data_IF_175911545390
#
_entry.id   IF_175911545390
#
_cell.length_a   1.000
_cell.length_b   1.000
_cell.length_c   1.000
_cell.angle_alpha   90.00
_cell.angle_beta   90.00
_cell.angle_gamma   90.00
#
_symmetry.space_group_name_H-M   'P 1'
#
loop_
_entity.id
_entity.type
_entity.pdbx_description
1 polymer ?
#
# COMPACT_ATOMS: atom_id res chain seq x y z
N UNK A 1 19.72 -12.26 -9.03
CA UNK A 1 19.43 -11.24 -7.93
C UNK A 1 18.92 -12.39 -7.15
N UNK A 2 17.92 -13.20 -7.84
CA UNK A 2 17.10 -14.55 -6.42
C UNK A 2 17.87 -14.70 -5.14
N UNK A 3 19.06 -15.14 -5.52
CA UNK A 3 20.03 -16.06 -4.35
C UNK A 3 20.36 -15.13 -2.89
N UNK A 4 20.09 -13.74 -3.45
CA UNK A 4 20.40 -12.76 -2.12
C UNK A 4 19.29 -12.66 -1.14
N UNK A 5 18.20 -12.95 -1.72
CA UNK A 5 17.10 -12.41 -1.46
C UNK A 5 16.15 -13.67 -0.90
N UNK A 6 16.38 -14.66 -1.37
CA UNK A 6 16.02 -15.98 -0.93
C UNK A 6 17.10 -16.17 0.30
N UNK A 7 17.86 -16.30 0.34
CA UNK A 7 19.19 -16.02 0.96
C UNK A 7 18.75 -15.37 2.69
N UNK A 8 18.12 -13.96 2.22
CA UNK A 8 17.87 -12.49 3.46
C UNK A 8 16.59 -13.78 3.58
N UNK A 9 15.48 -13.89 3.34
CA UNK A 9 14.39 -14.54 3.58
C UNK A 9 14.78 -15.99 4.37
N UNK A 10 15.48 -16.82 3.96
CA UNK A 10 16.07 -17.68 5.10
C UNK A 10 16.77 -17.42 6.28
N UNK A 11 17.52 -16.55 6.31
CA UNK A 11 18.11 -16.17 7.50
C UNK A 11 16.81 -15.51 8.84
N UNK A 12 16.41 -13.96 7.66
CA UNK A 12 15.84 -13.42 8.93
C UNK A 12 14.29 -14.36 9.71
N UNK A 13 13.92 -15.65 8.83
CA UNK A 13 12.96 -16.39 9.33
C UNK A 13 13.46 -17.17 10.29
N UNK A 14 14.71 -17.32 10.23
CA UNK A 14 15.99 -18.55 11.33
C UNK A 14 15.66 -17.33 12.35
N UNK A 15 15.93 -16.07 12.65
CA UNK A 15 15.90 -15.32 13.49
C UNK A 15 14.48 -15.18 13.83
N UNK A 16 13.57 -15.39 13.78
CA UNK A 16 11.99 -15.01 14.11
C UNK A 16 11.57 -14.17 13.24
N UNK A 17 12.17 -13.20 12.15
CA UNK A 17 11.75 -12.50 11.73
C UNK A 17 10.57 -12.72 10.63
N UNK A 18 9.36 -11.71 10.03
CA UNK A 18 8.37 -12.25 9.56
C UNK A 18 8.63 -10.66 8.10
N UNK A 19 8.58 -11.35 7.17
CA UNK A 19 8.75 -10.42 5.99
C UNK A 19 7.09 -9.70 6.24
N UNK A 20 6.65 -8.43 6.09
CA UNK A 20 5.32 -8.09 6.45
C UNK A 20 5.22 -7.47 5.11
N UNK A 21 6.21 -6.73 4.18
CA UNK A 21 5.98 -5.73 3.20
C UNK A 21 6.84 -6.08 1.93
N UNK A 22 7.00 -6.24 0.88
CA UNK A 22 7.98 -6.47 -0.11
C UNK A 22 9.33 -6.40 0.19
N UNK A 23 9.91 -5.21 1.11
CA UNK A 23 11.43 -4.59 1.05
C UNK A 23 11.46 -4.89 2.78
N UNK A 24 10.76 -5.36 3.72
CA UNK A 24 10.81 -4.98 5.71
C UNK A 24 9.93 -6.46 6.27
N UNK A 25 11.13 -6.66 7.29
CA UNK A 25 10.53 -7.70 8.37
C UNK A 25 9.60 -6.93 10.02
N UNK A 26 9.30 -7.56 10.73
CA UNK A 26 9.29 -7.94 11.64
C UNK A 26 9.46 -8.64 12.27
N UNK A 27 9.72 -8.71 13.89
CA UNK A 27 9.90 -9.82 14.71
C UNK A 27 8.91 -9.75 16.29
N UNK A 28 8.54 -10.38 16.71
CA UNK A 28 7.44 -10.20 17.99
C UNK A 28 6.07 -8.90 17.67
N UNK A 29 5.47 -9.40 16.20
CA UNK A 29 4.76 -8.43 16.02
C UNK A 29 4.80 -6.71 15.34
N UNK A 30 5.90 -6.45 16.00
CA UNK A 30 6.60 -4.55 15.64
C UNK A 30 6.81 -4.45 14.23
N UNK A 31 6.11 -4.03 13.58
CA UNK A 31 6.19 -3.02 12.69
C UNK A 31 6.60 -1.76 12.09
N UNK A 32 7.12 -1.10 11.32
CA UNK A 32 7.34 0.45 11.24
C UNK A 32 5.96 0.90 10.84
N UNK A 33 5.05 2.09 11.97
CA UNK A 33 4.08 2.18 11.56
C UNK A 33 3.91 3.16 10.35
N UNK A 34 5.30 3.94 9.71
CA UNK A 34 5.63 5.17 8.80
C UNK A 34 5.55 4.14 7.45
N UNK A 35 6.49 2.85 7.36
CA UNK A 35 6.08 2.22 6.00
C UNK A 35 4.84 1.23 6.13
N UNK A 36 4.23 0.82 7.26
CA UNK A 36 3.13 0.32 6.54
C UNK A 36 1.79 1.38 6.08
N UNK A 37 1.90 2.51 7.12
CA UNK A 37 1.02 3.36 6.51
C UNK A 37 1.32 3.72 4.71
N UNK A 38 2.33 3.81 5.10
CA UNK A 38 2.84 4.18 3.36
C UNK A 38 2.40 3.65 2.26
N UNK A 39 2.52 2.41 2.89
CA UNK A 39 1.62 0.76 1.75
C UNK A 39 0.84 0.77 1.57
N UNK A 40 0.09 0.91 2.96
CA UNK A 40 -1.25 1.03 3.38
C UNK A 40 -2.23 1.87 2.73
N UNK A 41 -2.06 2.61 2.06
CA UNK A 41 -2.59 3.77 1.30
C UNK A 41 -3.24 5.02 2.62
N UNK A 42 -2.70 5.06 3.49
CA UNK A 42 -3.23 6.22 4.27
C UNK A 42 -2.72 7.40 4.12
N UNK A 43 -3.49 8.52 4.63
CA UNK A 43 -2.73 9.68 4.78
C UNK A 43 -1.63 10.00 5.30
N UNK A 44 -0.78 10.30 5.08
CA UNK A 44 0.54 10.83 5.70
C UNK A 44 0.98 12.18 5.50
N UNK A 45 1.26 13.16 6.10
CA UNK A 45 1.92 14.25 5.74
C UNK A 45 3.29 13.97 5.69
N UNK A 46 3.59 14.28 4.19
CA UNK A 46 5.20 13.84 3.72
C UNK A 46 5.51 15.51 4.77
N UNK A 47 6.30 14.95 6.19
CA UNK A 47 6.74 15.57 6.79
C UNK A 47 8.11 16.01 6.09
N UNK A 48 8.41 16.32 5.30
CA UNK A 48 9.43 17.53 4.76
C UNK A 48 9.03 18.54 4.61
N UNK A 49 9.19 19.27 5.45
CA UNK A 49 9.20 21.61 5.19
C UNK A 49 10.86 21.11 4.69
N UNK A 50 11.02 20.69 3.13
CA UNK A 50 12.04 20.17 2.62
C UNK A 50 12.20 20.20 1.63
N UNK A 51 12.81 20.26 0.48
CA UNK A 51 13.34 20.19 -1.02
C UNK A 51 12.87 17.99 -1.32
N UNK A 52 12.20 17.90 -2.36
CA UNK A 52 11.94 16.95 -3.05
C UNK A 52 10.68 15.85 -1.29
N UNK A 53 10.29 16.86 -0.83
CA UNK A 53 9.40 15.42 0.48
C UNK A 53 7.75 15.64 -0.81
N UNK A 54 7.21 14.72 -0.43
CA UNK A 54 6.00 14.25 -0.95
C UNK A 54 4.89 13.63 0.04
N UNK A 55 3.79 13.78 0.00
CA UNK A 55 2.68 13.77 0.94
C UNK A 55 1.40 13.19 -0.17
N UNK A 56 0.73 12.85 1.03
CA UNK A 56 -0.98 11.87 0.90
C UNK A 56 -2.02 12.97 1.58
N UNK A 57 -2.91 14.10 1.33
CA UNK A 57 -3.97 14.09 2.57
C UNK A 57 -5.07 13.90 1.41
N UNK A 58 -5.97 13.59 2.57
CA UNK A 58 -7.47 13.29 2.00
C UNK A 58 -8.35 14.50 2.30
N UNK A 59 -8.61 15.48 1.60
CA UNK A 59 -9.34 16.46 2.25
C UNK A 59 -11.18 16.03 2.88
N UNK A 60 -11.46 16.06 4.31
CA UNK A 60 -12.39 15.17 4.70
C UNK A 60 -13.71 15.90 4.43
N UNK A 61 -13.46 17.12 4.22
CA UNK A 61 -15.00 17.84 3.64
C UNK A 61 -15.25 17.16 2.33
N UNK A 62 -14.41 17.17 1.25
CA UNK A 62 -14.87 17.01 -0.21
C UNK A 62 -14.29 15.62 -0.51
N UNK A 63 -14.07 15.08 0.38
CA UNK A 63 -13.70 13.30 0.05
C UNK A 63 -12.24 12.51 -0.97
N UNK A 64 -11.89 14.09 -1.58
CA UNK A 64 -10.83 14.70 -2.18
C UNK A 64 -9.62 13.64 -1.72
N UNK A 65 -8.52 13.29 -2.51
CA UNK A 65 -7.16 13.00 -2.28
C UNK A 65 -6.19 14.29 -3.16
N UNK A 66 -5.07 14.21 -2.41
CA UNK A 66 -4.45 15.52 -2.83
C UNK A 66 -3.14 14.77 -2.62
N UNK A 67 -2.18 15.02 -3.20
CA UNK A 67 -0.82 14.92 -3.36
C UNK A 67 0.28 15.71 -3.16
N UNK A 68 0.96 16.06 -2.27
CA UNK A 68 1.96 17.26 -2.14
C UNK A 68 3.39 16.93 -2.51
N UNK A 69 3.95 17.55 -3.68
CA UNK A 69 5.20 17.60 -4.04
C UNK A 69 5.97 19.04 -3.69
N UNK A 70 6.91 18.97 -2.77
CA UNK A 70 8.17 19.74 -2.72
C UNK A 70 9.00 19.82 -4.34
N UNK A 71 9.48 21.05 -4.88
CA UNK A 71 10.49 21.35 -5.55
C UNK A 71 11.78 20.51 -4.93
N UNK A 72 12.32 19.58 -5.96
CA UNK A 72 13.30 18.30 -6.04
C UNK A 72 14.71 19.09 -5.19
N UNK A 73 15.31 20.43 -5.85
CA UNK A 73 15.96 21.55 -5.53
C UNK A 73 15.82 22.11 -4.30
N UNK A 74 16.95 22.21 -3.54
CA UNK A 74 16.85 23.02 -2.03
C UNK A 74 16.17 24.62 -2.17
N UNK A 75 17.54 25.29 -3.61
CA UNK A 75 17.43 26.52 -4.81
C UNK A 75 15.67 26.84 -4.47
N UNK A 76 15.03 26.05 -5.60
CA UNK A 76 13.96 26.08 -6.44
C UNK A 76 12.78 25.89 -5.09
N UNK A 77 12.83 24.87 -4.40
CA UNK A 77 11.88 25.02 -3.04
C UNK A 77 12.03 25.95 -2.14
N UNK A 78 13.01 26.48 -2.16
CA UNK A 78 13.32 28.00 -0.68
C UNK A 78 12.39 29.01 -1.30
N UNK A 79 13.13 29.26 -2.92
CA UNK A 79 12.05 30.37 -3.44
C UNK A 79 10.19 29.86 -3.92
N UNK A 80 9.86 28.53 -4.10
CA UNK A 80 8.60 28.56 -4.14
C UNK A 80 7.93 29.02 -2.61
N UNK A 81 8.45 28.51 -1.29
CA UNK A 81 8.24 29.02 -0.08
C UNK A 81 8.15 30.16 -0.14
N UNK A 82 9.22 31.04 -0.78
CA UNK A 82 9.28 32.61 -0.27
C UNK A 82 8.12 33.53 -1.44
N UNK A 83 7.73 32.60 -2.56
CA UNK A 83 6.58 33.36 -3.24
C UNK A 83 5.61 32.78 -3.07
N UNK A 84 5.30 31.35 -3.07
CA UNK A 84 3.55 31.11 -2.58
C UNK A 84 3.43 30.34 -1.10
N UNK A 85 4.40 31.00 0.08
CA UNK A 85 4.18 30.06 0.89
C UNK A 85 4.12 28.48 1.24
N UNK A 86 3.92 27.88 -0.30
CA UNK A 86 3.37 26.15 0.13
C UNK A 86 3.98 25.66 -0.81
N UNK A 87 3.72 24.40 -0.87
CA UNK A 87 4.29 23.32 -1.92
C UNK A 87 3.39 23.13 -2.82
N UNK A 88 3.48 22.25 -4.15
CA UNK A 88 2.47 22.47 -4.76
C UNK A 88 1.40 21.39 -4.49
N UNK A 89 0.30 21.46 -4.90
CA UNK A 89 -0.57 20.57 -4.53
C UNK A 89 -1.39 19.92 -5.65
N UNK A 90 -1.50 18.67 -6.18
CA UNK A 90 -2.00 18.11 -7.16
C UNK A 90 -3.02 17.29 -6.66
N UNK A 91 -4.14 17.63 -7.30
CA UNK A 91 -5.60 16.91 -7.21
C UNK A 91 -5.67 15.24 -7.56
N UNK A 92 -5.79 14.26 -6.73
CA UNK A 92 -4.77 12.64 -7.48
C UNK A 92 -6.55 12.44 -8.53
N UNK A 93 -6.36 11.97 -9.26
CA UNK A 93 -7.75 11.52 -10.38
C UNK A 93 -8.15 10.29 -9.37
N UNK A 94 -9.40 9.61 -10.04
CA UNK A 94 -10.03 8.84 -8.73
C UNK A 94 -9.44 7.38 -9.47
N UNK A 95 -9.06 7.18 -10.35
CA UNK A 95 -8.32 6.26 -11.58
C UNK A 95 -7.20 6.00 -10.79
N UNK A 96 -6.32 7.37 -10.49
CA UNK A 96 -4.73 6.90 -10.43
C UNK A 96 -4.95 6.47 -8.83
N UNK A 97 -5.58 7.01 -7.99
CA UNK A 97 -6.43 6.87 -5.93
C UNK A 97 -6.40 5.41 -6.13
N UNK A 98 -7.22 4.81 -7.21
CA UNK A 98 -8.15 3.16 -7.43
C UNK A 98 -6.54 2.37 -7.83
N UNK A 99 -5.76 2.46 -8.98
CA UNK A 99 -4.30 2.44 -9.16
C UNK A 99 -3.51 1.91 -7.92
N UNK A 100 -3.70 3.16 -7.76
CA UNK A 100 -2.42 3.30 -6.21
C UNK A 100 -2.45 2.45 -5.51
N UNK A 101 -3.90 2.45 -4.89
CA UNK A 101 -4.74 1.22 -4.07
C UNK A 101 -4.11 -0.39 -3.66
N UNK A 102 -4.42 -0.37 -5.20
CA UNK A 102 -3.92 -2.23 -5.77
C UNK A 102 -2.36 -2.33 -5.43
N UNK A 103 -1.70 -1.07 -6.15
CA UNK A 103 -0.37 -1.52 -6.45
C UNK A 103 0.26 -1.54 -5.29
N UNK A 104 -0.06 -0.42 -4.06
CA UNK A 104 0.48 -0.40 -2.95
C UNK A 104 0.14 -1.53 -1.55
N UNK A 105 -0.83 -1.70 -1.75
CA UNK A 105 -1.50 -2.84 -0.91
C UNK A 105 -1.38 -3.86 -1.30
N UNK A 106 -1.14 -4.30 -2.49
CA UNK A 106 -0.65 -5.51 -2.75
C UNK A 106 1.07 -6.02 -2.75
N UNK A 107 1.72 -4.83 -2.35
CA UNK A 107 3.41 -5.27 -1.45
C UNK A 107 3.10 -5.44 -0.52
N UNK A 108 1.78 -5.27 0.75
CA UNK A 108 2.16 -5.68 1.65
C UNK A 108 1.20 -7.05 2.07
N UNK A 109 1.74 -7.84 2.86
CA UNK A 109 0.66 -9.22 3.50
C UNK A 109 -0.59 -9.28 3.83
N UNK A 110 -1.48 -8.26 4.18
CA UNK A 110 -2.96 -7.54 4.40
C UNK A 110 -3.09 -7.34 2.65
N UNK A 111 -2.51 -6.99 1.82
CA UNK A 111 -2.96 -6.65 0.77
C UNK A 111 -4.09 -5.45 0.66
N UNK A 112 -5.56 -6.10 -0.34
CA UNK A 112 -6.71 -4.82 -0.37
C UNK A 112 -7.91 -5.10 0.52
N UNK A 113 -8.00 -4.78 1.34
CA UNK A 113 -9.32 -4.95 1.64
C UNK A 113 -10.34 -4.18 1.01
N UNK A 114 -11.96 -5.38 1.26
CA UNK A 114 -12.88 -4.51 0.18
C UNK A 114 -13.46 -3.21 0.60
N UNK A 115 -13.17 -3.63 2.16
CA UNK A 115 -13.70 -2.06 2.77
C UNK A 115 -12.86 -0.64 2.00
N UNK A 116 -11.76 -1.06 2.89
CA UNK A 116 -10.63 -0.04 2.04
C UNK A 116 -10.61 0.95 0.33
N UNK A 117 -10.96 -0.60 -0.21
CA UNK A 117 -11.05 0.10 -1.59
C UNK A 117 -12.58 0.45 -1.73
N UNK A 118 -13.91 0.49 -1.21
CA UNK A 118 -14.51 1.50 -1.66
C UNK A 118 -14.56 2.45 -0.97
N UNK A 119 -13.84 2.96 0.84
CA UNK A 119 -13.91 3.46 1.42
C UNK A 119 -13.21 4.78 0.45
N UNK A 120 -12.11 4.54 -0.57
CA UNK A 120 -11.59 5.61 -1.49
C UNK A 120 -11.93 5.67 -2.41
N UNK A 121 -12.73 4.47 -3.17
CA UNK A 121 -13.33 4.67 -4.64
C UNK A 121 -14.93 3.77 -4.05
N UNK A 122 -15.82 5.06 -3.64
CA UNK A 122 -17.19 4.32 -3.68
C UNK A 122 -18.36 4.03 -4.32
N UNK A 123 -17.75 4.18 -5.93
CA UNK A 123 -18.87 3.62 -7.31
C UNK A 123 -18.00 2.63 -7.73
N UNK A 124 -17.14 1.64 -7.15
CA UNK A 124 -16.69 0.75 -7.77
C UNK A 124 -16.35 -0.48 -7.17
N UNK A 125 -16.76 -1.67 -7.11
CA UNK A 125 -16.49 -2.67 -7.06
C UNK A 125 -14.82 -3.22 -6.80
N UNK A 126 -14.03 -3.65 -6.09
CA UNK A 126 -12.90 -4.14 -6.31
C UNK A 126 -12.64 -5.42 -7.52
N UNK A 127 -13.91 -6.32 -7.36
CA UNK A 127 -13.48 -7.32 -8.27
C UNK A 127 -14.07 -6.97 -9.55
N UNK A 128 -15.00 -5.83 -9.86
CA UNK A 128 -15.22 -5.54 -11.00
C UNK A 128 -13.80 -4.43 -11.78
N UNK A 129 -13.34 -3.96 -10.73
CA UNK A 129 -12.10 -3.00 -11.28
C UNK A 129 -10.91 -4.00 -11.50
N UNK A 130 -10.55 -5.52 -10.75
CA UNK A 130 -9.37 -5.94 -11.39
C UNK A 130 -10.32 -7.10 -12.49
N UNK A 131 -8.63 -7.43 -12.98
CA UNK A 131 -8.72 -8.97 -14.06
C UNK A 131 -9.03 -10.09 -13.20
N UNK A 132 -10.06 -10.25 -13.47
CA UNK A 132 -10.45 -11.93 -12.23
C UNK A 132 -9.95 -13.17 -12.79
N UNK A 133 -10.12 -13.19 -14.21
CA UNK A 133 -9.47 -14.16 -14.54
C UNK A 133 -7.66 -14.24 -14.36
N UNK A 134 -7.34 -13.27 -14.58
CA UNK A 134 -5.72 -13.25 -14.31
C UNK A 134 -5.44 -14.02 -12.80
N UNK A 135 -6.28 -12.77 -11.89
CA UNK A 135 -6.40 -13.58 -10.26
C UNK A 135 -6.45 -14.64 -10.00
N UNK A 136 -7.31 -15.37 -11.03
CA UNK A 136 -8.11 -16.82 -11.08
C UNK A 136 -6.64 -17.72 -11.37
N UNK A 137 -5.76 -17.36 -12.28
CA UNK A 137 -5.05 -17.70 -12.89
C UNK A 137 -3.69 -18.25 -11.13
N UNK A 138 -3.52 -16.79 -10.77
CA UNK A 138 -2.60 -16.52 -9.79
C UNK A 138 -2.80 -17.00 -8.55
N UNK A 139 -4.38 -17.23 -8.24
CA UNK A 139 -4.75 -18.09 -7.10
C UNK A 139 -4.22 -19.53 -6.99
N UNK A 140 -4.71 -20.05 -8.61
CA UNK A 140 -4.29 -21.31 -8.63
C UNK A 140 -3.15 -21.77 -8.74
N UNK A 141 -1.74 -21.05 -9.13
CA UNK A 141 -0.74 -21.05 -8.77
C UNK A 141 0.13 -20.80 -7.40
N UNK A 142 -1.02 -20.46 -6.76
CA UNK A 142 -0.51 -20.01 -5.52
C UNK A 142 0.19 -19.00 -4.72
N UNK A 143 0.26 -17.33 -5.41
CA UNK A 143 0.87 -16.38 -5.45
C UNK A 143 -0.21 -15.29 -4.82
N UNK A 144 -1.79 -15.89 -5.30
CA UNK A 144 -2.81 -14.87 -4.35
C UNK A 144 -3.93 -15.37 -3.36
N UNK A 145 -3.96 -15.04 -2.91
CA UNK A 145 -5.52 -15.40 -1.87
C UNK A 145 -6.39 -14.30 -2.00
N UNK A 146 -7.90 -14.99 -2.12
CA UNK A 146 -9.08 -14.44 -2.42
C UNK A 146 -9.65 -14.60 -0.60
N UNK A 147 -9.99 -13.83 0.00
CA UNK A 147 -10.41 -13.58 1.29
C UNK A 147 -11.90 -13.47 1.20
N UNK A 148 -12.53 -14.45 1.69
CA UNK A 148 -14.06 -14.09 1.34
C UNK A 148 -14.78 -13.67 2.69
N UNK A 149 -14.09 -14.29 3.98
CA UNK A 149 -14.53 -13.72 5.53
C UNK A 149 -13.21 -13.01 6.07
N UNK A 150 -13.62 -12.06 7.05
CA UNK A 150 -12.90 -11.38 7.87
C UNK A 150 -11.57 -12.84 8.48
N UNK A 151 -10.70 -12.59 8.15
CA UNK A 151 -9.65 -13.38 8.70
C UNK A 151 -8.99 -12.73 10.42
N UNK A 152 -9.76 -13.03 11.19
CA UNK A 152 -9.26 -12.52 12.83
C UNK A 152 -7.83 -12.93 12.91
N UNK A 153 -6.79 -11.85 12.79
CA UNK A 153 -5.82 -11.74 12.62
C UNK A 153 -5.99 -11.73 13.92
N UNK A 154 -5.23 -12.44 15.38
CA UNK A 154 -5.48 -13.05 16.71
C UNK A 154 -4.38 -11.38 16.95
N UNK A 155 -4.21 -10.45 16.81
CA UNK A 155 -2.70 -10.31 16.75
C UNK A 155 -3.30 -8.52 16.97
N UNK A 156 -2.35 -8.20 18.64
CA UNK A 156 -2.95 -6.93 19.30
C UNK A 156 -2.07 -5.99 18.77
N UNK A 157 -1.06 -6.53 17.67
CA UNK A 157 -0.36 -5.35 16.42
C UNK A 157 -1.48 -4.53 15.83
N UNK A 158 -2.45 -5.07 14.66
CA UNK A 158 -2.93 -4.28 14.38
C UNK A 158 -3.35 -3.45 14.86
N UNK A 159 -3.57 -1.91 14.08
CA UNK A 159 -3.93 -0.59 14.47
C UNK A 159 -5.51 -0.64 14.59
N UNK A 160 -6.21 -0.49 15.15
CA UNK A 160 -7.97 -0.90 15.54
C UNK A 160 -8.33 -0.08 14.28
N UNK A 161 -7.77 0.79 13.37
CA UNK A 161 -8.52 1.16 11.95
C UNK A 161 -8.21 0.36 11.19
N UNK A 162 -7.24 -0.64 10.91
CA UNK A 162 -7.08 -2.10 10.15
C UNK A 162 -8.24 -2.71 10.61
N UNK A 163 -7.98 -3.10 11.91
CA UNK A 163 -9.37 -4.08 11.95
C UNK A 163 -10.21 -4.26 11.65
N UNK A 164 -11.01 -3.04 11.43
CA UNK A 164 -12.10 -2.76 10.79
C UNK A 164 -12.00 -2.74 9.06
N UNK A 165 -11.05 -2.16 8.91
CA UNK A 165 -11.09 -2.52 7.35
C UNK A 165 -10.63 -3.75 6.70
N UNK A 166 -10.39 -4.56 7.28
CA UNK A 166 -10.35 -6.15 7.11
C UNK A 166 -11.70 -7.58 7.46
N UNK A 167 -13.00 -6.60 8.01
CA UNK A 167 -14.02 -7.07 8.07
C UNK A 167 -14.61 -7.84 6.75
N UNK A 168 -14.73 -7.48 5.82
CA UNK A 168 -15.37 -7.90 4.58
C UNK A 168 -14.14 -8.59 3.57
N UNK A 169 -13.27 -9.01 4.21
CA UNK A 169 -11.89 -9.83 3.43
C UNK A 169 -11.14 -8.99 2.19
N UNK A 170 -10.37 -9.65 1.41
CA UNK A 170 -9.99 -8.70 -0.05
C UNK A 170 -9.21 -9.98 -0.35
N UNK A 171 -8.21 -9.35 -1.26
CA UNK A 171 -7.44 -9.74 -2.37
C UNK A 171 -5.60 -9.59 -1.64
N UNK A 172 -5.18 -10.83 -1.66
CA UNK A 172 -3.64 -10.45 -0.61
C UNK A 172 -2.55 -11.69 -1.44
N UNK A 173 -1.78 -11.19 -1.28
CA UNK A 173 -0.34 -12.19 -2.14
C UNK A 173 0.10 -13.15 -0.70
N UNK A 174 0.19 -13.97 -1.00
CA UNK A 174 1.29 -15.17 -0.58
C UNK A 174 2.50 -14.68 -0.26
N UNK A 175 3.08 -15.36 0.26
CA UNK A 175 4.99 -15.29 0.38
C UNK A 175 5.56 -15.43 -0.83
N UNK A 176 4.79 -16.21 -1.66
CA UNK A 176 5.65 -16.53 -3.29
C UNK A 176 5.66 -15.46 -3.87
N UNK A 177 4.00 -15.22 -3.71
CA UNK A 177 3.02 -13.99 -4.71
C UNK A 177 3.96 -12.43 -4.28
N UNK A 178 4.29 -12.59 -2.72
CA UNK A 178 5.51 -10.76 -2.70
C UNK A 178 6.31 -11.21 -3.10
N UNK A 179 7.37 -11.81 -3.32
CA UNK A 179 8.19 -11.80 -3.92
C UNK A 179 8.59 -11.95 -5.18
N UNK A 180 6.98 -11.84 -6.22
CA UNK A 180 7.16 -11.31 -7.73
C UNK A 180 6.07 -10.42 -7.63
N UNK A 181 5.79 -9.74 -6.85
CA UNK A 181 4.39 -8.75 -7.13
C UNK A 181 4.48 -8.01 -8.04
N UNK A 182 5.68 -7.10 -8.10
CA UNK A 182 6.09 -6.10 -8.83
C UNK A 182 5.13 -6.45 -10.73
N UNK A 183 5.86 -8.06 -10.86
CA UNK A 183 5.57 -8.69 -12.22
C UNK A 183 4.06 -8.89 -12.66
N UNK A 184 2.95 -9.50 -11.08
CA UNK A 184 1.59 -9.67 -10.68
C UNK A 184 0.66 -8.47 -10.87
N UNK A 185 1.07 -7.49 -10.30
CA UNK A 185 0.28 -6.45 -10.17
C UNK A 185 -0.20 -5.69 -11.56
N UNK A 186 0.77 -5.68 -12.68
CA UNK A 186 0.29 -4.88 -14.31
C UNK A 186 -0.72 -5.90 -14.43
N UNK A 187 -0.71 -7.39 -14.51
CA UNK A 187 -1.29 -8.20 -15.60
C UNK A 187 -2.85 -8.40 -14.36
N UNK A 188 -3.02 -7.67 -13.23
CA UNK A 188 -4.74 -8.01 -12.52
C UNK A 188 -4.70 -6.36 -12.71
N UNK A 189 -4.57 -5.24 -13.49
CA UNK A 189 -4.71 -3.85 -13.51
C UNK A 189 -5.62 -3.67 -14.79
N UNK A 190 -4.65 -4.74 -15.92
CA UNK A 190 -5.16 -4.12 -17.42
C UNK A 190 -5.60 -5.86 -18.15
#
# INVERSE_FOLDING_TARGET
MANLYDTTLEITKKYGFQQYEVSNFQRNEKYSRHNYGYWSGLDYLGIGIGPGAHGRLTDSKIGMRFRTIRRLYPEDWMSQCEETGEGQYEQINLDDVKKELVLFGLRTKIGIPRTRFRKYSPNQELEKYLNMEQIKSFIKDGFLIWENRSVRYDNEWMLNDFREEMQDGGLRPTEKGLAVIDEIVPRILY
#
